data_IF_992109830598
#
_entry.id   IF_992109830598
#
_cell.length_a   1.000
_cell.length_b   1.000
_cell.length_c   1.000
_cell.angle_alpha   90.00
_cell.angle_beta   90.00
_cell.angle_gamma   90.00
#
_symmetry.space_group_name_H-M   'P 1'
#
loop_
_entity.id
_entity.type
_entity.pdbx_description
1 polymer ?
#
# COMPACT_ATOMS: atom_id res chain seq x y z
N UNK A 1 -36.17 22.72 25.22
CA UNK A 1 -35.68 21.42 25.11
C UNK A 1 -35.19 20.80 24.21
N UNK A 2 -33.51 21.08 24.41
CA UNK A 2 -32.71 19.95 23.19
C UNK A 2 -32.72 19.15 22.73
N UNK A 3 -33.44 18.54 21.79
CA UNK A 3 -33.56 17.40 20.71
C UNK A 3 -32.37 16.41 21.17
N UNK A 4 -31.84 15.64 21.87
CA UNK A 4 -30.69 15.07 21.63
C UNK A 4 -30.40 13.55 20.68
N UNK A 5 -30.72 13.87 19.67
CA UNK A 5 -30.12 12.64 18.91
C UNK A 5 -29.09 13.32 17.64
N UNK A 6 -27.99 13.68 18.16
CA UNK A 6 -26.50 13.83 17.66
C UNK A 6 -25.73 12.46 17.72
N UNK A 7 -26.49 11.58 17.77
CA UNK A 7 -25.48 10.23 17.90
C UNK A 7 -24.00 9.75 16.84
N UNK A 8 -23.26 10.33 17.30
CA UNK A 8 -22.19 10.19 15.85
C UNK A 8 -22.10 8.79 16.00
N UNK A 9 -22.22 8.22 14.73
CA UNK A 9 -21.37 6.81 14.48
C UNK A 9 -20.09 7.23 14.66
N UNK A 10 -19.34 6.17 15.51
CA UNK A 10 -17.69 5.67 15.04
C UNK A 10 -17.57 3.99 14.66
N UNK A 11 -16.80 3.50 13.73
CA UNK A 11 -17.23 2.35 13.30
C UNK A 11 -14.98 1.79 12.88
N UNK A 12 -15.36 1.01 14.00
CA UNK A 12 -13.48 0.29 13.51
C UNK A 12 -14.10 -0.93 12.67
N UNK A 13 -13.23 -0.68 11.60
CA UNK A 13 -13.70 -2.04 10.31
C UNK A 13 -12.01 -2.24 10.18
N UNK A 14 -12.03 -4.09 10.23
CA UNK A 14 -10.53 -4.49 9.92
C UNK A 14 -11.02 -4.63 8.19
N UNK A 15 -10.09 -4.37 7.48
CA UNK A 15 -9.88 -4.64 6.32
C UNK A 15 -8.88 -5.88 6.02
N UNK A 16 -9.23 -6.82 5.50
CA UNK A 16 -8.28 -7.78 5.15
C UNK A 16 -7.64 -7.67 3.10
N UNK A 17 -6.54 -7.29 2.96
CA UNK A 17 -5.94 -7.43 1.97
C UNK A 17 -4.79 -8.40 1.35
N UNK A 18 -5.66 -9.06 0.98
CA UNK A 18 -4.54 -10.50 0.46
C UNK A 18 -3.00 -10.12 -0.14
N UNK A 19 -2.23 -10.66 0.03
CA UNK A 19 -1.11 -10.57 -0.73
C UNK A 19 -0.69 -10.39 -2.26
N UNK A 20 -1.78 -11.38 -3.09
CA UNK A 20 -2.15 -11.07 -4.22
C UNK A 20 -2.18 -9.65 -4.74
N UNK A 21 -3.04 -9.27 -4.23
CA UNK A 21 -3.47 -7.65 -4.69
C UNK A 21 -2.30 -6.80 -4.41
N UNK A 22 -1.57 -7.35 -3.26
CA UNK A 22 -0.81 -5.98 -3.23
C UNK A 22 0.89 -6.21 -4.50
N UNK A 23 0.97 -7.75 -4.46
CA UNK A 23 2.04 -8.26 -5.68
C UNK A 23 1.11 -7.78 -7.11
N UNK A 24 0.25 -7.75 -7.64
CA UNK A 24 -0.28 -7.45 -8.86
C UNK A 24 0.09 -6.30 -8.92
N UNK A 25 -0.05 -5.29 -7.34
CA UNK A 25 -0.04 -3.54 -7.68
C UNK A 25 1.32 -3.38 -7.32
N UNK A 26 1.91 -4.32 -6.99
CA UNK A 26 3.84 -4.17 -7.24
C UNK A 26 4.43 -4.46 -8.13
N UNK A 27 3.25 -5.47 -8.99
CA UNK A 27 4.27 -6.13 -10.40
C UNK A 27 4.03 -4.56 -11.43
N UNK A 28 2.70 -3.89 -11.48
CA UNK A 28 2.08 -3.07 -12.30
C UNK A 28 3.29 -2.48 -12.01
N UNK A 29 3.47 -1.90 -10.93
CA UNK A 29 4.59 -0.63 -10.78
C UNK A 29 5.81 -0.69 -11.12
N UNK A 30 6.37 -1.73 -10.77
CA UNK A 30 7.79 -2.09 -10.85
C UNK A 30 8.38 -2.25 -12.52
N UNK A 31 7.48 -3.42 -13.14
CA UNK A 31 7.74 -3.92 -14.02
C UNK A 31 8.24 -3.61 -15.33
N UNK A 32 9.76 -3.34 -15.73
CA UNK A 32 9.52 -2.49 -17.04
C UNK A 32 10.45 -1.49 -16.46
N UNK A 33 10.30 -1.07 -15.29
CA UNK A 33 10.76 0.26 -14.59
C UNK A 33 12.47 0.35 -15.05
N UNK A 34 13.14 1.09 -15.27
CA UNK A 34 14.30 1.36 -14.68
C UNK A 34 15.65 1.15 -13.44
N UNK A 35 15.98 1.02 -12.90
CA UNK A 35 16.63 1.57 -11.91
C UNK A 35 18.30 2.26 -12.23
N UNK A 36 17.99 3.71 -12.00
CA UNK A 36 18.84 4.66 -11.79
C UNK A 36 19.46 5.11 -11.07
N UNK A 37 20.40 6.26 -11.36
CA UNK A 37 21.00 6.80 -9.90
C UNK A 37 20.87 8.09 -11.19
N UNK A 38 20.66 9.60 -10.14
CA UNK A 38 21.31 10.58 -11.06
C UNK A 38 22.86 11.33 -10.22
N UNK A 39 23.58 11.34 -10.84
CA UNK A 39 24.67 12.26 -10.57
C UNK A 39 24.48 13.56 -10.30
N UNK A 40 25.52 13.96 -9.64
CA UNK A 40 25.75 15.19 -8.82
C UNK A 40 25.67 17.04 -9.70
N UNK A 41 25.56 16.05 -11.32
CA UNK A 41 25.89 16.83 -12.09
C UNK A 41 24.09 17.59 -13.06
N UNK A 42 23.52 16.29 -12.59
CA UNK A 42 22.20 16.03 -13.72
C UNK A 42 22.36 14.77 -14.20
N UNK A 43 23.79 13.77 -14.28
CA UNK A 43 23.87 12.68 -15.84
C UNK A 43 22.84 11.44 -14.96
N UNK A 44 22.34 11.21 -15.73
CA UNK A 44 21.31 9.72 -15.40
C UNK A 44 22.14 8.20 -15.72
N UNK A 45 22.87 7.77 -14.84
CA UNK A 45 23.23 6.29 -15.03
C UNK A 45 21.80 5.12 -14.65
N UNK A 46 22.02 4.53 -15.87
CA UNK A 46 20.70 3.11 -15.47
C UNK A 46 21.63 2.05 -15.69
N UNK A 47 21.79 1.24 -14.69
CA UNK A 47 21.91 0.18 -14.29
C UNK A 47 21.23 -1.10 -14.83
N UNK A 48 20.02 -1.19 -14.59
CA UNK A 48 19.33 -2.31 -14.63
C UNK A 48 17.61 -1.71 -15.60
N UNK A 49 16.87 -3.19 -15.84
CA UNK A 49 15.74 -3.06 -16.00
C UNK A 49 15.13 -3.81 -14.97
N UNK A 50 13.77 -3.70 -14.52
CA UNK A 50 13.07 -4.42 -13.41
C UNK A 50 12.44 -5.73 -14.54
N UNK A 51 12.64 -7.27 -14.62
CA UNK A 51 12.20 -8.23 -15.78
C UNK A 51 10.49 -8.68 -14.43
N UNK A 52 10.50 -8.58 -13.54
CA UNK A 52 9.43 -9.34 -12.42
C UNK A 52 10.20 -9.05 -10.88
N UNK A 53 8.46 -9.16 -10.09
CA UNK A 53 8.99 -8.54 -8.80
C UNK A 53 7.75 -10.03 -8.47
N UNK A 54 8.36 -10.06 -6.89
CA UNK A 54 7.35 -10.86 -6.28
C UNK A 54 7.43 -10.19 -4.99
N UNK A 55 6.19 -10.43 -4.24
CA UNK A 55 5.99 -9.84 -2.81
C UNK A 55 4.78 -10.88 -1.94
N UNK A 56 6.00 -11.62 -0.79
CA UNK A 56 5.60 -12.17 0.10
C UNK A 56 5.83 -12.15 1.41
N UNK A 57 5.37 -12.68 2.32
CA UNK A 57 5.94 -12.52 3.74
C UNK A 57 7.31 -12.55 4.14
N UNK A 58 8.41 -12.09 4.87
CA UNK A 58 9.17 -12.41 4.97
C UNK A 58 9.14 -13.64 6.57
N UNK A 59 10.48 -14.73 5.98
CA UNK A 59 10.46 -15.59 6.62
C UNK A 59 11.77 -15.61 7.66
N UNK A 60 12.67 -13.97 7.89
CA UNK A 60 13.00 -13.85 8.94
C UNK A 60 12.77 -12.77 9.88
N UNK A 61 12.43 -13.30 11.52
CA UNK A 61 12.51 -12.47 12.22
C UNK A 61 12.79 -11.47 12.32
N UNK A 62 11.82 -10.52 12.75
CA UNK A 62 11.87 -8.77 12.64
C UNK A 62 11.22 -8.23 11.48
N UNK A 63 11.37 -8.95 10.76
CA UNK A 63 11.22 -8.31 8.95
C UNK A 63 9.58 -8.96 8.98
N UNK A 64 8.48 -8.20 7.88
CA UNK A 64 7.42 -8.67 7.47
C UNK A 64 6.93 -9.13 6.19
N UNK A 65 8.07 -8.37 5.79
CA UNK A 65 7.74 -8.67 3.61
C UNK A 65 9.30 -9.38 3.47
N UNK A 66 9.02 -10.25 2.20
CA UNK A 66 10.29 -10.17 1.50
C UNK A 66 10.00 -10.23 -0.21
N UNK A 67 10.43 -9.39 -0.96
CA UNK A 67 10.45 -8.69 -1.99
C UNK A 67 11.63 -9.89 -2.83
N UNK A 68 11.40 -10.28 -4.22
CA UNK A 68 12.13 -10.65 -4.60
C UNK A 68 11.68 -10.17 -6.03
N UNK A 69 13.13 -9.17 -6.75
CA UNK A 69 13.16 -8.97 -7.56
C UNK A 69 14.20 -9.65 -8.90
N UNK A 70 13.66 -9.49 -10.04
CA UNK A 70 14.59 -10.03 -11.51
C UNK A 70 14.71 -9.04 -12.10
N UNK A 71 15.50 -9.40 -12.62
CA UNK A 71 16.19 -7.45 -13.05
C UNK A 71 17.25 -8.22 -14.31
N UNK A 72 17.59 -7.41 -15.55
CA UNK A 72 18.76 -7.37 -16.24
C UNK A 72 19.36 -6.02 -16.35
N UNK A 73 21.00 -6.38 -16.13
CA UNK A 73 21.69 -5.55 -16.17
C UNK A 73 21.92 -4.97 -17.22
N UNK A 74 22.01 -3.36 -17.62
CA UNK A 74 22.51 -2.52 -17.87
C UNK A 74 23.28 -2.08 -18.74
N UNK A 75 24.50 -2.06 -17.72
CA UNK A 75 25.77 -1.45 -18.08
C UNK A 75 26.38 -2.50 -18.83
N UNK A 76 28.06 -2.01 -19.33
CA UNK A 76 28.55 -1.84 -20.62
C UNK A 76 29.22 -3.31 -19.81
N UNK A 77 29.79 -3.39 -18.81
CA UNK A 77 30.72 -4.58 -18.37
C UNK A 77 29.57 -5.68 -17.73
N UNK A 78 28.43 -5.55 -17.70
CA UNK A 78 27.73 -6.78 -17.22
C UNK A 78 26.67 -7.16 -18.43
N UNK A 79 26.61 -6.12 -19.57
CA UNK A 79 25.12 -5.68 -20.53
C UNK A 79 24.29 -7.47 -20.41
N UNK A 80 23.35 -7.47 -20.22
CA UNK A 80 22.28 -8.16 -20.52
C UNK A 80 22.39 -9.60 -19.66
N UNK A 81 23.10 -9.75 -18.28
CA UNK A 81 22.76 -10.29 -17.34
C UNK A 81 21.53 -10.30 -16.42
N UNK A 82 20.78 -11.14 -16.38
CA UNK A 82 20.00 -11.24 -15.30
C UNK A 82 20.29 -11.62 -14.34
N UNK A 83 20.08 -11.09 -12.74
CA UNK A 83 19.84 -11.67 -11.61
C UNK A 83 18.65 -11.00 -10.81
N UNK A 84 18.73 -11.56 -9.62
CA UNK A 84 17.70 -11.64 -8.17
C UNK A 84 18.22 -10.84 -7.27
N UNK A 85 17.47 -9.81 -6.54
CA UNK A 85 17.40 -9.34 -5.24
C UNK A 85 16.69 -10.18 -4.80
N UNK A 86 16.83 -10.73 -3.58
CA UNK A 86 15.86 -11.05 -2.68
C UNK A 86 16.23 -10.27 -1.07
N UNK A 87 14.82 -9.08 -1.19
CA UNK A 87 14.84 -8.32 0.50
C UNK A 87 13.93 -8.60 1.47
N UNK A 88 14.08 -9.01 2.59
CA UNK A 88 13.80 -8.77 3.56
C UNK A 88 13.28 -7.17 4.47
N UNK A 89 12.20 -6.76 4.37
CA UNK A 89 11.95 -5.45 4.92
C UNK A 89 11.01 -5.59 6.50
N UNK A 90 11.25 -4.53 7.15
CA UNK A 90 10.85 -4.19 8.46
C UNK A 90 10.00 -2.88 7.99
N UNK A 91 8.24 -2.61 8.03
CA UNK A 91 7.88 -1.83 8.13
C UNK A 91 7.09 -1.10 8.97
N UNK A 92 7.12 -0.22 8.84
CA UNK A 92 6.13 1.23 10.28
C UNK A 92 5.01 1.57 9.34
N UNK A 93 3.96 1.76 10.36
CA UNK A 93 2.77 2.85 9.81
C UNK A 93 2.98 3.81 10.59
N UNK A 94 2.65 4.95 10.29
CA UNK A 94 2.73 6.28 10.72
C UNK A 94 0.97 6.60 10.67
N UNK A 95 0.54 6.65 11.71
CA UNK A 95 -1.43 7.05 11.77
C UNK A 95 -1.02 8.66 11.68
N UNK A 96 -0.67 9.11 12.08
CA UNK A 96 -0.58 11.06 11.70
C UNK A 96 -0.31 11.18 10.42
N UNK A 97 0.87 10.55 9.51
CA UNK A 97 1.11 10.87 8.44
C UNK A 97 -0.13 9.77 7.29
N UNK A 98 -0.50 8.84 7.94
CA UNK A 98 -1.08 8.02 6.80
C UNK A 98 -0.17 7.35 5.82
N UNK A 99 1.06 7.25 6.37
CA UNK A 99 2.29 6.72 5.60
C UNK A 99 2.58 5.33 6.11
N UNK A 100 2.57 4.49 4.93
CA UNK A 100 3.70 3.41 5.52
C UNK A 100 5.21 3.22 4.66
N UNK A 101 6.33 3.35 5.74
CA UNK A 101 7.31 3.28 5.37
C UNK A 101 8.54 1.82 6.02
N UNK A 102 9.68 1.90 4.95
CA UNK A 102 10.76 0.91 5.28
C UNK A 102 11.36 1.72 6.96
N UNK A 103 11.84 0.52 7.43
CA UNK A 103 12.26 0.89 8.59
C UNK A 103 13.59 0.51 8.82
N UNK A 104 13.66 -0.94 8.43
CA UNK A 104 14.70 -1.76 8.19
C UNK A 104 14.75 -2.61 6.96
N UNK A 105 15.45 -2.85 6.12
CA UNK A 105 15.89 -3.85 5.25
C UNK A 105 17.39 -5.12 5.40
N UNK A 106 17.07 -5.77 4.96
CA UNK A 106 18.13 -7.28 5.07
C UNK A 106 18.23 -7.79 3.27
N UNK A 107 19.10 -7.65 3.02
CA UNK A 107 19.46 -8.10 1.33
C UNK A 107 19.64 -9.45 1.85
N UNK A 108 19.19 -10.65 0.90
CA UNK A 108 20.13 -12.12 0.74
C UNK A 108 20.59 -11.97 -0.71
N UNK A 109 21.75 -12.59 -0.56
CA UNK A 109 22.53 -12.13 -2.05
C UNK A 109 24.25 -13.55 -1.65
N UNK A 110 23.50 -14.95 -2.41
CA UNK A 110 24.69 -15.68 -2.13
C UNK A 110 24.83 -15.66 -3.53
N UNK A 111 26.21 -15.22 -4.52
CA UNK A 111 26.01 -15.73 -6.27
C UNK A 111 27.33 -16.61 -5.46
N UNK A 112 27.38 -17.87 -6.60
CA UNK A 112 29.30 -18.25 -6.28
C UNK A 112 30.12 -17.59 -6.99
N UNK A 113 29.98 -16.40 -7.73
CA UNK A 113 30.74 -15.45 -8.46
C UNK A 113 31.04 -14.22 -7.53
N UNK A 114 32.18 -13.98 -7.06
CA UNK A 114 32.60 -12.56 -7.10
C UNK A 114 32.54 -11.22 -7.13
N UNK A 115 32.80 -11.32 -9.12
CA UNK A 115 32.05 -10.71 -9.72
C UNK A 115 30.90 -9.99 -10.21
N UNK A 116 29.84 -11.13 -10.02
CA UNK A 116 28.60 -11.24 -10.03
C UNK A 116 27.50 -10.20 -8.62
N UNK A 117 28.27 -10.73 -7.77
CA UNK A 117 28.32 -10.24 -5.93
C UNK A 117 28.21 -8.58 -6.32
N UNK A 118 29.87 -8.25 -7.08
CA UNK A 118 29.92 -6.69 -6.54
C UNK A 118 28.51 -6.31 -7.85
N UNK A 119 28.20 -6.55 -8.56
CA UNK A 119 27.64 -5.68 -9.94
C UNK A 119 25.84 -5.92 -9.08
N UNK A 120 25.38 -7.24 -8.34
CA UNK A 120 24.40 -7.33 -7.57
C UNK A 120 24.37 -6.26 -6.64
N UNK A 121 25.53 -6.18 -5.62
CA UNK A 121 25.66 -5.37 -4.55
C UNK A 121 25.54 -3.76 -5.15
N UNK A 122 25.99 -3.33 -6.34
CA UNK A 122 25.51 -1.77 -6.52
C UNK A 122 23.68 -1.72 -6.89
N UNK A 123 23.29 -2.86 -7.57
CA UNK A 123 21.70 -2.49 -8.36
C UNK A 123 21.12 -2.53 -7.03
N UNK A 124 21.62 -3.84 -5.84
CA UNK A 124 20.94 -3.75 -4.79
C UNK A 124 21.00 -2.20 -3.98
N UNK A 125 22.02 -1.81 -3.18
CA UNK A 125 22.24 -0.57 -3.05
C UNK A 125 21.45 0.28 -3.67
N UNK A 126 22.10 0.62 -5.28
CA UNK A 126 20.80 1.76 -5.81
C UNK A 126 19.65 1.17 -5.51
N UNK A 127 18.89 0.35 -5.90
CA UNK A 127 17.79 0.15 -5.88
C UNK A 127 16.99 0.17 -4.52
N UNK A 128 17.62 -0.04 -3.18
CA UNK A 128 17.41 0.47 -1.89
C UNK A 128 17.22 1.60 -1.62
N UNK A 129 18.55 2.28 -2.02
CA UNK A 129 18.33 3.80 -1.33
C UNK A 129 17.86 4.77 -2.11
N UNK A 130 17.51 4.49 -3.37
CA UNK A 130 16.61 5.65 -4.24
C UNK A 130 15.27 4.75 -4.88
N UNK A 131 15.37 3.43 -4.35
CA UNK A 131 13.63 3.26 -4.56
C UNK A 131 12.54 3.10 -3.60
N UNK A 132 13.60 1.56 -2.80
CA UNK A 132 12.54 1.99 -1.29
C UNK A 132 13.04 3.17 0.00
N UNK A 133 14.14 3.59 0.04
CA UNK A 133 14.53 4.63 1.41
C UNK A 133 13.55 6.21 1.09
N UNK A 134 14.15 6.03 -0.57
CA UNK A 134 13.75 7.48 -0.69
C UNK A 134 12.09 7.71 -1.07
N UNK A 135 12.25 6.83 -2.12
CA UNK A 135 10.43 6.87 -2.45
C UNK A 135 9.32 5.76 -2.19
N UNK A 136 9.78 4.57 -1.53
CA UNK A 136 8.65 3.83 -0.64
C UNK A 136 8.20 4.68 -0.03
N UNK A 137 7.67 6.00 0.02
CA UNK A 137 6.59 6.27 1.28
C UNK A 137 5.14 6.14 0.11
N UNK A 138 4.63 5.05 1.14
CA UNK A 138 3.06 4.92 0.71
C UNK A 138 2.18 5.56 1.55
N UNK A 139 1.64 7.04 1.09
CA UNK A 139 0.97 8.13 1.42
C UNK A 139 -0.72 7.60 0.95
N UNK A 140 -1.06 7.39 1.81
CA UNK A 140 -2.95 7.44 1.69
C UNK A 140 -3.62 8.40 1.87
N UNK A 141 -3.30 9.29 2.53
CA UNK A 141 -4.07 10.57 2.13
C UNK A 141 -5.17 11.12 1.22
N UNK A 142 -4.65 10.80 -0.19
CA UNK A 142 -4.83 11.34 -0.97
C UNK A 142 -6.03 10.56 -1.76
N UNK A 143 -6.15 9.10 -1.50
CA UNK A 143 -7.26 8.05 -1.61
C UNK A 143 -7.94 7.81 -0.63
N UNK A 144 -7.69 7.77 0.47
CA UNK A 144 -8.83 8.25 1.67
C UNK A 144 -9.56 9.61 1.55
N UNK A 145 -9.27 11.04 1.15
CA UNK A 145 -9.85 11.65 0.69
C UNK A 145 -10.33 11.66 -0.43
N UNK A 146 -10.49 11.27 -1.17
CA UNK A 146 -11.21 10.74 -2.54
C UNK A 146 -12.00 9.79 -1.98
N UNK A 147 -11.92 8.93 -1.40
CA UNK A 147 -13.19 8.05 -0.91
C UNK A 147 -14.07 8.72 0.12
N UNK A 148 -13.27 9.58 1.09
CA UNK A 148 -14.37 10.44 1.87
C UNK A 148 -14.94 11.52 0.93
N UNK A 149 -14.79 12.06 -0.14
CA UNK A 149 -15.66 12.74 -0.81
C UNK A 149 -16.66 11.92 -1.79
N UNK A 150 -16.58 10.74 -2.10
CA UNK A 150 -17.18 10.04 -3.21
C UNK A 150 -18.39 9.39 -2.15
N UNK A 151 -18.15 8.82 -0.87
CA UNK A 151 -18.66 8.50 0.50
C UNK A 151 -19.53 9.80 1.03
N UNK A 152 -19.15 10.84 1.06
CA UNK A 152 -20.31 12.14 1.60
C UNK A 152 -21.13 12.08 0.26
N UNK A 153 -20.58 12.13 -0.95
CA UNK A 153 -21.61 13.00 -2.13
C UNK A 153 -22.58 11.49 -2.20
N UNK A 154 -22.53 10.40 -2.42
CA UNK A 154 -23.60 9.39 -2.21
C UNK A 154 -24.40 9.69 -0.90
N UNK A 155 -24.25 9.73 0.05
CA UNK A 155 -24.71 10.36 1.43
C UNK A 155 -25.76 11.15 1.60
N UNK A 156 -25.31 12.45 0.67
CA UNK A 156 -26.38 13.67 0.20
C UNK A 156 -26.68 13.37 -1.01
N UNK A 157 -26.55 12.02 -1.81
CA UNK A 157 -27.44 12.24 -2.72
C UNK A 157 -28.82 11.13 -2.40
N UNK A 158 -28.60 10.79 -0.74
CA UNK A 158 -29.57 9.94 -0.39
C UNK A 158 -29.38 8.45 -0.68
N UNK A 159 -28.74 7.61 -0.04
CA UNK A 159 -28.45 5.87 -0.29
C UNK A 159 -29.72 5.31 0.16
N UNK A 160 -30.31 4.92 -0.93
CA UNK A 160 -31.67 3.33 -0.59
C UNK A 160 -31.31 2.30 -0.68
N UNK A 161 -30.75 1.80 0.12
CA UNK A 161 -30.32 -0.24 0.37
C UNK A 161 -31.66 -0.56 0.44
N UNK A 162 -32.86 -0.44 0.31
CA UNK A 162 -34.03 -0.97 -0.09
C UNK A 162 -34.93 -0.04 -0.55
N UNK A 163 -36.34 -0.01 -0.84
CA UNK A 163 -37.47 0.56 -1.14
C UNK A 163 -37.92 0.99 0.02
N UNK A 164 -37.48 0.37 1.50
CA UNK A 164 -38.14 0.86 2.78
C UNK A 164 -37.51 1.55 3.36
N UNK A 165 -36.05 2.21 3.00
CA UNK A 165 -35.11 2.48 3.87
C UNK A 165 -34.05 3.92 3.25
N UNK A 166 -34.17 4.57 3.88
CA UNK A 166 -33.54 5.87 2.65
C UNK A 166 -32.37 6.35 3.97
N UNK A 167 -31.10 6.29 3.68
CA UNK A 167 -30.52 7.15 4.57
C UNK A 167 -29.45 7.97 4.10
N UNK A 168 -29.26 8.56 4.66
CA UNK A 168 -28.59 9.68 4.42
C UNK A 168 -27.52 10.18 5.81
N UNK A 169 -26.50 11.13 5.52
CA UNK A 169 -25.17 11.78 6.89
C UNK A 169 -24.57 12.30 5.79
N UNK A 170 -23.41 12.18 6.69
CA UNK A 170 -21.77 12.60 6.08
C UNK A 170 -21.10 12.10 6.69
N UNK A 171 -19.39 11.42 6.37
CA UNK A 171 -18.07 11.02 7.33
C UNK A 171 -17.48 12.11 7.37
N UNK A 172 -17.13 12.42 8.72
CA UNK A 172 -16.16 13.51 9.30
C UNK A 172 -15.16 13.05 9.40
N UNK A 173 -14.70 11.80 9.68
CA UNK A 173 -13.52 11.16 9.67
C UNK A 173 -13.37 9.47 8.69
N UNK A 174 -12.05 9.24 7.73
CA UNK A 174 -11.56 8.05 7.64
C UNK A 174 -10.38 8.27 7.38
N UNK A 175 -9.75 7.22 8.49
CA UNK A 175 -8.45 7.21 8.52
C UNK A 175 -7.82 5.60 8.59
N UNK A 176 -6.95 5.17 8.60
CA UNK A 176 -6.15 4.12 8.88
C UNK A 176 -5.60 4.01 10.15
N UNK A 177 -5.85 3.34 11.28
CA UNK A 177 -5.53 3.91 12.63
C UNK A 177 -4.22 2.21 12.62
N UNK A 178 -4.19 1.22 12.36
CA UNK A 178 -3.40 -0.09 12.46
C UNK A 178 -3.11 -0.87 10.87
N UNK A 179 -1.68 -0.97 10.56
CA UNK A 179 -1.64 -2.09 9.61
C UNK A 179 -0.66 -3.30 10.05
N UNK A 180 -1.37 -4.32 10.17
CA UNK A 180 -0.60 -5.39 10.86
C UNK A 180 -0.56 -6.53 9.37
N UNK A 181 1.06 -6.49 9.03
CA UNK A 181 1.45 -7.80 8.25
C UNK A 181 0.59 -9.34 8.99
N UNK A 182 -0.18 -10.05 8.16
CA UNK A 182 -0.18 -11.19 8.46
C UNK A 182 0.53 -12.69 7.78
N UNK A 183 0.14 -13.63 7.97
CA UNK A 183 0.49 -14.79 6.86
C UNK A 183 0.20 -14.75 6.07
N UNK A 184 -1.31 -14.40 5.32
CA UNK A 184 -1.50 -14.58 4.04
C UNK A 184 -1.70 -13.20 3.42
N UNK A 185 -2.30 -12.16 4.44
CA UNK A 185 -2.68 -10.87 4.02
C UNK A 185 -2.19 -9.69 5.20
N UNK A 186 -2.69 -8.73 4.81
CA UNK A 186 -2.54 -7.45 5.45
C UNK A 186 -3.58 -7.28 6.23
N UNK A 187 -3.94 -6.99 7.59
CA UNK A 187 -5.10 -6.54 7.99
C UNK A 187 -5.15 -4.82 7.99
N UNK A 188 -6.00 -4.39 8.17
CA UNK A 188 -5.44 -3.04 7.55
C UNK A 188 -7.16 -2.58 8.54
N UNK A 189 -6.89 -1.87 9.48
CA UNK A 189 -7.75 -1.06 11.04
C UNK A 189 -8.12 0.26 10.24
N UNK A 190 -9.70 0.68 9.79
CA UNK A 190 -10.25 1.65 9.19
C UNK A 190 -10.77 2.41 10.56
N UNK A 191 -10.52 3.39 10.55
CA UNK A 191 -11.57 4.11 11.65
C UNK A 191 -12.70 5.09 10.54
N UNK A 192 -13.95 4.85 11.17
CA UNK A 192 -15.25 5.72 10.35
C UNK A 192 -15.67 6.91 11.12
N UNK A 193 -15.87 7.73 11.59
CA UNK A 193 -16.64 8.60 11.86
C UNK A 193 -17.53 9.18 11.28
N UNK A 194 -18.67 9.75 11.80
CA UNK A 194 -19.44 10.31 10.88
C UNK A 194 -21.03 10.43 11.59
N UNK A 195 -22.32 10.84 11.20
CA UNK A 195 -23.39 11.09 11.06
C UNK A 195 -24.17 10.25 10.05
N UNK A 196 -24.76 9.35 10.76
CA UNK A 196 -26.17 8.98 9.79
C UNK A 196 -27.68 8.99 10.16
N UNK A 197 -28.81 9.17 9.26
CA UNK A 197 -29.87 9.14 9.43
C UNK A 197 -30.59 8.12 8.52
N UNK A 198 -31.42 7.27 9.38
CA UNK A 198 -32.36 6.26 8.55
C UNK A 198 -33.44 6.58 8.66
N UNK A 199 -34.36 6.97 7.44
CA UNK A 199 -35.72 7.19 6.73
C UNK A 199 -36.16 6.21 6.65
N UNK A 200 -37.46 5.87 6.94
CA UNK A 200 -38.43 5.00 6.67
C UNK A 200 -39.49 5.47 5.51
N UNK A 201 -38.92 5.08 4.64
CA UNK A 201 -40.01 5.75 3.33
C UNK A 201 -41.51 4.96 2.97
N UNK A 202 -41.42 3.72 3.42
CA UNK A 202 -42.68 2.65 3.38
C UNK A 202 -42.68 1.88 4.08
N UNK A 203 -44.24 1.38 4.79
CA UNK A 203 -44.30 0.35 5.48
C UNK A 203 -44.77 -0.82 4.53
N UNK A 204 -44.57 -1.87 4.70
CA UNK A 204 -45.29 -2.78 4.23
C UNK A 204 -46.56 -2.95 4.24
N UNK A 205 -47.81 -3.26 3.56
CA UNK A 205 -48.89 -3.29 3.86
C UNK A 205 -49.58 -4.47 4.56
N UNK A 206 -48.68 -5.51 4.37
CA UNK A 206 -48.76 -6.89 4.57
C UNK A 206 -48.10 -6.71 6.34
N UNK A 207 -47.70 -6.28 6.82
CA UNK A 207 -46.99 -5.89 8.07
C UNK A 207 -48.46 -4.67 9.38
N UNK A 208 -49.25 -4.42 8.66
CA UNK A 208 -50.12 -3.49 9.52
C UNK A 208 -51.43 -4.16 9.35
#
# INVERSE_FOLDING_TARGET
MSNSLQDKISIRLPVKISFKVLDEALRNKLVGENIETEGKDGEVSTYATILDAALMKSEKEGYDLALDIKFKTLTSLFKNKEGRIFLHLAIEFDPEEQEIMVKDYKLEGKSNNWLMDKSLQAVANTFIYEKLKKRMKLDFSPHIEKQLREINQKLEEHIKPSEEISLSGYLENFRIVDVIPGESLFLISIEIEGFAIAELTKIPADKM
#
